data_IF_706087486435
#
_entry.id   IF_706087486435
#
_cell.length_a   1.000
_cell.length_b   1.000
_cell.length_c   1.000
_cell.angle_alpha   90.00
_cell.angle_beta   90.00
_cell.angle_gamma   90.00
#
_symmetry.space_group_name_H-M   'P 1'
#
loop_
_entity.id
_entity.type
_entity.pdbx_description
1 polymer ?
#
# COMPACT_ATOMS: atom_id res chain seq x y z
N UNK A 1 5.94 -16.62 20.37
CA UNK A 1 5.99 -16.26 18.89
C UNK A 1 7.51 -16.05 18.96
N UNK A 2 8.15 -16.88 17.77
CA UNK A 2 9.88 -16.60 17.14
C UNK A 2 9.78 -15.64 16.34
N UNK A 3 10.44 -14.49 17.01
CA UNK A 3 11.07 -13.02 16.10
C UNK A 3 11.55 -13.77 14.95
N UNK A 4 10.89 -13.97 13.47
CA UNK A 4 11.38 -13.78 12.68
C UNK A 4 13.22 -13.32 11.99
N UNK A 5 14.49 -13.55 12.20
CA UNK A 5 15.37 -13.50 11.88
C UNK A 5 16.45 -13.24 10.17
N UNK A 6 15.57 -13.85 9.76
CA UNK A 6 15.30 -13.93 8.14
C UNK A 6 14.66 -13.67 6.87
N UNK A 7 14.38 -13.39 6.19
CA UNK A 7 13.91 -12.55 4.69
C UNK A 7 13.09 -14.24 4.38
N UNK A 8 13.53 -15.10 4.04
CA UNK A 8 12.62 -16.08 3.89
C UNK A 8 12.00 -16.56 5.18
N UNK A 9 12.34 -16.05 6.14
CA UNK A 9 11.02 -16.66 7.39
C UNK A 9 10.52 -15.53 7.92
N UNK A 10 10.59 -14.12 6.93
CA UNK A 10 9.60 -13.30 6.97
C UNK A 10 8.90 -13.27 6.10
N UNK A 11 8.76 -13.95 4.83
CA UNK A 11 8.25 -14.28 3.84
C UNK A 11 7.24 -15.71 3.92
N UNK A 12 7.98 -16.54 4.94
CA UNK A 12 6.73 -17.43 4.84
C UNK A 12 5.65 -17.01 6.39
N UNK A 13 6.46 -16.64 7.46
CA UNK A 13 4.97 -15.84 7.79
C UNK A 13 4.24 -15.09 7.54
N UNK A 14 4.77 -14.24 6.72
CA UNK A 14 3.60 -13.49 5.69
C UNK A 14 2.90 -14.01 4.82
N UNK A 15 3.06 -15.13 4.25
CA UNK A 15 2.59 -16.02 3.75
C UNK A 15 0.94 -16.51 4.61
N UNK A 16 1.90 -17.32 5.92
CA UNK A 16 1.01 -17.69 6.29
C UNK A 16 -0.33 -16.87 7.38
N UNK A 17 -0.21 -15.74 7.11
CA UNK A 17 -0.93 -14.60 7.87
C UNK A 17 -1.84 -13.87 6.82
N UNK A 18 -1.95 -15.04 5.57
CA UNK A 18 -2.68 -14.62 4.39
C UNK A 18 -2.19 -13.86 2.86
N UNK A 19 -0.60 -13.41 3.47
CA UNK A 19 0.48 -12.00 2.15
C UNK A 19 0.60 -12.95 1.41
N UNK A 20 0.11 -13.81 0.00
CA UNK A 20 1.28 -14.62 -0.69
C UNK A 20 2.64 -13.76 -1.20
N UNK A 21 2.14 -12.02 -1.76
CA UNK A 21 3.38 -11.56 -1.96
C UNK A 21 4.44 -11.17 -0.74
N UNK A 22 5.49 -11.09 -0.41
CA UNK A 22 6.25 -10.07 -0.21
C UNK A 22 7.15 -9.59 -0.22
N UNK A 23 7.94 -8.43 -0.37
CA UNK A 23 9.29 -7.66 -0.87
C UNK A 23 9.92 -6.74 -0.19
N UNK A 24 11.01 -7.01 -0.47
CA UNK A 24 12.03 -5.90 0.92
C UNK A 24 12.95 -5.65 0.02
N UNK A 25 12.93 -4.08 0.42
CA UNK A 25 14.03 -2.83 -0.15
C UNK A 25 14.91 -2.12 0.80
N UNK A 26 15.96 -2.04 0.64
CA UNK A 26 16.77 -0.96 1.82
C UNK A 26 15.89 0.41 1.81
N UNK A 27 16.14 0.94 2.59
CA UNK A 27 15.25 2.65 3.10
C UNK A 27 16.38 3.21 2.57
N UNK A 28 15.81 4.18 1.16
CA UNK A 28 16.32 5.59 0.53
C UNK A 28 15.32 6.61 1.09
N UNK A 29 15.39 7.49 0.98
CA UNK A 29 15.21 8.75 0.77
C UNK A 29 14.98 9.15 -0.26
N UNK A 30 12.98 9.20 -1.07
CA UNK A 30 12.81 9.64 -2.18
C UNK A 30 12.49 11.37 -2.44
N UNK A 31 13.49 11.86 -2.33
CA UNK A 31 13.42 13.24 -2.11
C UNK A 31 12.40 13.96 -3.82
N UNK A 32 13.21 13.50 -4.80
CA UNK A 32 12.61 13.56 -5.84
C UNK A 32 10.59 13.24 -5.70
N UNK A 33 10.18 12.54 -5.38
CA UNK A 33 8.65 11.84 -4.99
C UNK A 33 7.79 12.91 -3.41
N UNK A 34 8.96 12.68 -2.81
CA UNK A 34 8.73 13.72 -1.50
C UNK A 34 8.08 15.52 -2.04
N UNK A 35 9.03 15.53 -2.59
CA UNK A 35 8.65 17.27 -3.34
C UNK A 35 7.95 17.18 -4.52
N UNK A 36 7.72 16.33 -5.43
CA UNK A 36 6.87 15.98 -6.31
C UNK A 36 4.80 16.19 -5.42
N UNK A 37 5.07 15.86 -4.09
CA UNK A 37 3.77 15.08 -3.19
C UNK A 37 3.63 16.81 -3.06
N UNK A 38 4.35 17.42 -2.28
CA UNK A 38 3.97 18.60 -1.25
C UNK A 38 3.81 19.45 -2.87
N UNK A 39 4.61 19.95 -4.10
CA UNK A 39 3.50 20.37 -4.85
C UNK A 39 2.61 20.69 -5.52
N UNK A 40 2.37 19.00 -5.19
CA UNK A 40 1.05 18.06 -5.80
C UNK A 40 -0.05 18.96 -4.50
N UNK A 41 -0.27 18.36 -3.35
CA UNK A 41 -0.78 18.94 -2.18
C UNK A 41 -1.08 20.34 -2.49
N UNK A 42 0.27 21.37 -2.99
CA UNK A 42 -0.03 22.72 -2.04
C UNK A 42 -1.15 23.51 -3.51
N UNK A 43 -1.12 22.38 -4.90
CA UNK A 43 -1.95 22.51 -6.01
C UNK A 43 -3.38 22.25 -5.53
N UNK A 44 -3.66 21.78 -4.90
CA UNK A 44 -5.11 21.55 -4.12
C UNK A 44 -5.54 19.99 -4.76
N UNK A 45 -4.46 19.35 -5.25
CA UNK A 45 -4.63 18.07 -6.03
C UNK A 45 -5.08 17.00 -5.55
N UNK A 46 -4.98 17.35 -4.07
CA UNK A 46 -5.42 16.66 -2.95
C UNK A 46 -7.07 16.12 -2.55
N UNK A 47 -7.46 17.11 -3.14
CA UNK A 47 -8.92 17.29 -2.81
C UNK A 47 -9.70 17.16 -1.58
N UNK A 48 -10.39 16.15 -0.55
CA UNK A 48 -10.82 15.78 0.21
C UNK A 48 -9.63 14.85 0.86
N UNK A 49 -8.59 14.30 0.42
CA UNK A 49 -7.42 13.31 0.83
C UNK A 49 -6.39 14.18 1.72
N UNK A 50 -7.09 14.42 3.47
CA UNK A 50 -6.84 15.23 4.52
C UNK A 50 -5.70 14.40 4.76
N UNK A 51 -5.34 13.01 4.53
CA UNK A 51 -4.35 12.17 4.71
C UNK A 51 -3.10 12.25 4.23
N UNK A 52 -3.13 12.94 2.94
CA UNK A 52 -2.17 12.86 1.92
C UNK A 52 -1.20 14.36 2.52
N UNK A 53 -1.84 15.16 2.82
CA UNK A 53 -1.40 16.67 3.40
C UNK A 53 -0.85 16.46 4.40
N UNK A 54 -1.24 15.45 5.36
CA UNK A 54 -0.46 15.46 6.68
C UNK A 54 0.85 14.29 6.55
N UNK A 55 1.62 15.23 7.26
CA UNK A 55 3.08 15.05 7.22
C UNK A 55 4.28 14.49 6.08
N UNK A 56 3.86 15.21 4.42
CA UNK A 56 4.36 14.60 3.64
C UNK A 56 6.22 14.55 3.83
N UNK A 57 6.39 14.57 4.64
CA UNK A 57 8.27 14.55 5.05
C UNK A 57 7.95 12.76 5.56
N UNK A 58 7.38 12.28 6.09
CA UNK A 58 7.13 11.29 6.48
C UNK A 58 6.77 10.03 5.55
N UNK A 59 6.50 9.96 4.16
CA UNK A 59 6.03 9.33 3.14
C UNK A 59 7.41 9.76 2.31
N UNK A 60 7.81 10.53 1.78
CA UNK A 60 9.76 10.74 1.37
C UNK A 60 10.80 10.08 1.95
N UNK A 61 10.45 9.96 3.16
CA UNK A 61 11.41 9.07 3.89
C UNK A 61 10.56 8.27 5.08
N UNK A 62 10.62 6.82 4.88
CA UNK A 62 10.26 5.87 5.68
C UNK A 62 11.14 5.68 6.82
N UNK A 63 12.68 6.14 7.25
CA UNK A 63 13.65 6.37 8.42
C UNK A 63 12.73 7.31 9.26
N UNK A 64 12.11 8.33 8.98
CA UNK A 64 11.19 9.26 9.62
C UNK A 64 9.92 8.99 10.55
N UNK A 65 9.68 7.61 9.95
CA UNK A 65 8.65 6.88 10.78
C UNK A 65 9.36 5.48 11.97
N UNK A 66 10.29 5.26 11.78
CA UNK A 66 10.83 4.75 12.83
C UNK A 66 12.65 4.61 12.70
N UNK A 67 13.00 5.42 13.53
CA UNK A 67 14.81 6.22 13.37
C UNK A 67 15.25 4.54 13.48
N UNK A 68 16.66 4.18 13.00
CA UNK A 68 17.30 3.31 12.72
C UNK A 68 16.48 2.41 11.93
N UNK A 69 15.43 2.31 11.01
CA UNK A 69 15.07 1.31 10.17
C UNK A 69 15.96 1.35 8.82
N UNK A 70 16.13 0.25 8.31
CA UNK A 70 17.24 -0.20 7.33
C UNK A 70 16.54 -1.04 5.88
N UNK A 71 15.52 -1.36 6.06
CA UNK A 71 14.34 -2.36 5.56
C UNK A 71 12.78 -2.04 5.34
N UNK A 72 12.69 -1.97 4.57
CA UNK A 72 10.92 -1.31 3.86
C UNK A 72 10.46 -2.82 3.82
N UNK A 73 9.41 -3.45 4.08
CA UNK A 73 9.03 -4.83 3.77
C UNK A 73 7.38 -4.16 3.42
N UNK A 74 7.32 -4.81 1.65
CA UNK A 74 6.07 -4.61 1.08
C UNK A 74 5.30 -6.21 0.87
N UNK A 75 3.75 -5.87 1.27
CA UNK A 75 3.40 -7.17 1.66
C UNK A 75 2.12 -6.54 0.61
N UNK A 76 1.76 -7.91 -0.27
CA UNK A 76 0.72 -7.50 -1.22
C UNK A 76 -0.45 -8.89 -0.83
N UNK A 77 -1.61 -8.49 -1.17
CA UNK A 77 -2.71 -9.35 -1.57
C UNK A 77 -3.59 -9.50 -3.12
N UNK A 78 -3.53 -10.68 -3.58
CA UNK A 78 -4.55 -10.72 -5.10
C UNK A 78 -5.72 -10.56 -4.61
N UNK A 79 -6.30 -9.15 -5.05
CA UNK A 79 -7.98 -8.74 -5.27
C UNK A 79 -8.43 -9.70 -6.63
N UNK A 80 -7.92 -10.50 -7.31
CA UNK A 80 -8.37 -10.75 -8.63
C UNK A 80 -9.05 -11.79 -8.49
N UNK A 81 -10.28 -11.66 -8.25
CA UNK A 81 -11.62 -13.00 -8.25
C UNK A 81 -12.13 -12.69 -9.40
N UNK A 82 -13.27 -13.84 -9.55
CA UNK A 82 -14.08 -14.20 -10.58
C UNK A 82 -14.22 -13.05 -11.94
N UNK A 83 -14.83 -13.63 -12.78
CA UNK A 83 -14.34 -13.21 -14.07
C UNK A 83 -15.33 -12.08 -14.63
N UNK A 84 -15.08 -11.07 -14.69
CA UNK A 84 -16.34 -10.36 -15.05
C UNK A 84 -17.04 -10.50 -15.20
N UNK A 85 -18.58 -10.08 -15.42
CA UNK A 85 -19.58 -10.34 -15.40
C UNK A 85 -19.63 -9.46 -17.28
N UNK A 86 -20.38 -10.52 -18.03
CA UNK A 86 -20.46 -9.50 -19.36
C UNK A 86 -20.87 -8.11 -19.40
N UNK A 87 -20.11 -7.66 -19.88
CA UNK A 87 -20.78 -6.14 -20.83
C UNK A 87 -22.05 -5.96 -20.45
N UNK A 88 -22.67 -4.73 -20.26
CA UNK A 88 -23.95 -4.93 -20.04
C UNK A 88 -24.51 -4.19 -21.23
N UNK A 89 -25.64 -4.11 -22.26
CA UNK A 89 -25.21 -3.53 -23.69
C UNK A 89 -25.46 -2.18 -23.57
N UNK A 90 -26.34 -1.71 -22.04
CA UNK A 90 -26.76 -0.14 -21.59
C UNK A 90 -24.98 0.60 -21.18
N UNK A 91 -24.97 2.04 -21.32
CA UNK A 91 -23.72 2.40 -20.53
C UNK A 91 -23.92 2.43 -19.38
N UNK A 92 -22.90 1.75 -18.56
CA UNK A 92 -22.78 1.49 -17.58
C UNK A 92 -21.09 2.32 -16.69
N UNK A 93 -20.99 2.80 -15.96
CA UNK A 93 -19.99 3.16 -14.79
C UNK A 93 -19.30 1.69 -14.82
N UNK A 94 -17.59 1.94 -14.41
CA UNK A 94 -16.80 0.73 -14.49
C UNK A 94 -16.51 1.48 -13.12
N UNK A 95 -16.67 0.37 -11.75
CA UNK A 95 -15.93 0.62 -11.03
C UNK A 95 -14.25 -0.47 -10.78
N UNK A 96 -13.05 0.18 -9.99
CA UNK A 96 -12.13 -0.48 -9.87
C UNK A 96 -12.21 -1.65 -9.23
N UNK A 97 -11.65 -3.07 -9.37
CA UNK A 97 -12.04 -4.67 -9.24
C UNK A 97 -11.93 -4.68 -7.46
N UNK A 98 -10.54 -3.80 -6.66
CA UNK A 98 -10.45 -3.74 -5.39
C UNK A 98 -11.55 -2.80 -4.87
N UNK A 99 -12.64 -2.51 -5.22
CA UNK A 99 -13.61 -1.89 -4.72
C UNK A 99 -15.32 -2.67 -4.56
N UNK A 100 -14.84 -3.97 -5.19
CA UNK A 100 -16.37 -4.57 -5.65
C UNK A 100 -16.97 -5.50 -3.99
N UNK A 101 -15.88 -5.63 -3.19
CA UNK A 101 -15.95 -6.20 -2.07
C UNK A 101 -16.48 -5.54 -0.07
N UNK A 102 -16.08 -6.05 0.17
CA UNK A 102 -15.52 -5.41 1.51
C UNK A 102 -14.63 -4.20 1.42
N UNK A 103 -14.82 -3.70 2.57
CA UNK A 103 -13.59 -2.43 3.02
C UNK A 103 -12.09 -3.10 3.14
N UNK A 104 -11.43 -3.28 2.25
CA UNK A 104 -9.99 -4.34 2.67
C UNK A 104 -9.07 -3.76 3.89
N UNK A 105 -9.51 -2.58 4.41
CA UNK A 105 -9.22 -2.02 5.36
C UNK A 105 -9.45 -2.88 6.96
N UNK A 106 -10.75 -3.46 7.01
CA UNK A 106 -10.83 -3.99 7.74
C UNK A 106 -10.49 -5.72 7.69
N UNK A 107 -10.06 -6.14 6.77
CA UNK A 107 -9.74 -7.20 6.21
C UNK A 107 -8.22 -7.47 6.49
N UNK A 108 -7.48 -6.33 6.85
CA UNK A 108 -6.10 -6.71 6.62
C UNK A 108 -5.66 -6.45 8.25
N UNK A 109 -6.53 -5.76 8.83
CA UNK A 109 -6.28 -5.44 10.12
C UNK A 109 -6.71 -6.50 11.47
N UNK A 110 -7.53 -7.45 10.66
CA UNK A 110 -8.01 -8.69 11.71
C UNK A 110 -6.88 -9.68 11.66
#
# INVERSE_FOLDING_TARGET
MKVPASGPEVKALAADLGFPFAAFTAIHPAAEDAAFLERWVAEGKAAGMGWLSREPARRGNPANLLAGARTLISLGVPYAGETLPPRPAEPVGRVARYAWGLDYHGTIQD
#
